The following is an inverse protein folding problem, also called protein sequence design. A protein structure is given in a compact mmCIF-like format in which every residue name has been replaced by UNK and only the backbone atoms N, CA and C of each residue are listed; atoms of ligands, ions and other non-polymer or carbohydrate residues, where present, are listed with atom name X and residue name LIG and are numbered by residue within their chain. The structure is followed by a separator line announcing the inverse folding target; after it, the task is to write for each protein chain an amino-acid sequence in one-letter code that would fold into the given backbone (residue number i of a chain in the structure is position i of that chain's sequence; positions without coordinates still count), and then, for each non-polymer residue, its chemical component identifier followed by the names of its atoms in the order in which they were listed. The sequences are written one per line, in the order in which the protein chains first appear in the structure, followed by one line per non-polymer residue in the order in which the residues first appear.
data_IF_145683055228
#
_entry.id   IF_145683055228
#
_cell.length_a   1.000
_cell.length_b   1.000
_cell.length_c   1.000
_cell.angle_alpha   90.00
_cell.angle_beta   90.00
_cell.angle_gamma   90.00
#
_symmetry.space_group_name_H-M   'P 1'
#
loop_
_entity.id
_entity.type
_entity.pdbx_description
1 polymer ?
#
# COMPACT_ATOMS: atom_id res chain seq x y z
N UNK A 1 -16.64 -12.92 -6.35
CA UNK A 1 -16.02 -11.74 -6.12
C UNK A 1 -14.41 -12.55 -5.48
N UNK A 2 -14.81 -12.63 -4.21
CA UNK A 2 -13.27 -13.14 -3.57
C UNK A 2 -12.50 -14.45 -4.66
N UNK A 3 -13.55 -15.26 -5.15
CA UNK A 3 -13.20 -16.81 -6.14
C UNK A 3 -12.95 -16.41 -7.08
N UNK A 4 -12.84 -15.16 -7.87
CA UNK A 4 -12.54 -14.19 -9.35
C UNK A 4 -11.51 -13.86 -8.87
N UNK A 5 -10.91 -13.30 -8.23
CA UNK A 5 -9.72 -12.14 -8.29
C UNK A 5 -8.08 -13.07 -7.12
N UNK A 6 -8.89 -13.32 -6.06
CA UNK A 6 -7.60 -14.04 -5.31
C UNK A 6 -6.83 -15.07 -6.08
N UNK A 7 -7.15 -16.24 -7.11
CA UNK A 7 -6.38 -17.14 -7.81
C UNK A 7 -5.64 -15.94 -8.82
N UNK A 8 -6.12 -15.19 -9.31
CA UNK A 8 -5.14 -14.60 -10.40
C UNK A 8 -3.73 -13.77 -9.77
N UNK A 9 -4.91 -12.78 -8.77
CA UNK A 9 -3.66 -12.17 -7.42
C UNK A 9 -2.26 -13.06 -7.47
N UNK A 10 -2.66 -14.46 -6.73
CA UNK A 10 -1.84 -15.69 -7.17
C UNK A 10 -0.86 -16.12 -8.07
N UNK A 11 -1.59 -15.96 -9.40
CA UNK A 11 -0.70 -16.26 -10.88
C UNK A 11 0.20 -15.40 -11.15
N UNK A 12 -0.41 -13.76 -10.93
CA UNK A 12 -0.05 -12.76 -11.21
C UNK A 12 1.74 -12.47 -10.07
N UNK A 13 1.71 -12.96 -8.72
CA UNK A 13 2.60 -12.99 -7.81
C UNK A 13 3.81 -13.41 -8.16
N UNK A 14 3.22 -15.20 -8.26
CA UNK A 14 3.86 -16.66 -9.06
C UNK A 14 4.81 -16.21 -10.28
N UNK A 15 3.89 -15.31 -10.96
CA UNK A 15 4.59 -14.78 -12.60
C UNK A 15 5.82 -14.38 -11.98
N UNK A 16 5.28 -12.82 -11.46
CA UNK A 16 6.60 -11.84 -11.03
C UNK A 16 7.75 -12.39 -10.57
N UNK A 17 7.57 -13.20 -9.44
CA UNK A 17 8.90 -14.13 -8.78
C UNK A 17 9.75 -15.13 -9.81
N UNK A 18 8.73 -15.76 -10.59
CA UNK A 18 9.50 -16.50 -11.65
C UNK A 18 10.48 -16.10 -12.46
N UNK A 19 10.27 -14.72 -12.83
CA UNK A 19 10.90 -13.61 -13.83
C UNK A 19 11.83 -12.60 -13.40
N UNK A 20 11.32 -12.32 -12.20
CA UNK A 20 12.48 -11.40 -11.50
C UNK A 20 12.24 -11.95 -9.63
N UNK A 21 13.05 -12.97 -9.06
CA UNK A 21 12.96 -13.45 -7.69
C UNK A 21 13.48 -12.04 -7.20
N UNK A 22 13.50 -11.28 -7.88
CA UNK A 22 14.38 -10.62 -6.61
C UNK A 22 13.27 -8.89 -6.75
N UNK A 23 12.10 -9.24 -7.46
CA UNK A 23 10.89 -8.15 -6.70
C UNK A 23 10.51 -8.12 -6.08
N UNK A 24 9.71 -7.26 -5.15
CA UNK A 24 8.90 -6.83 -4.33
C UNK A 24 7.45 -6.43 -4.79
N UNK A 25 6.68 -7.90 -4.41
CA UNK A 25 5.09 -7.26 -5.08
C UNK A 25 4.58 -6.63 -3.98
N UNK A 26 3.67 -4.94 -4.72
CA UNK A 26 3.31 -4.61 -4.05
C UNK A 26 1.64 -4.21 -4.02
N UNK A 27 0.73 -4.63 -3.87
CA UNK A 27 -0.55 -4.49 -4.16
C UNK A 27 -0.98 -3.10 -4.19
N UNK A 28 -1.09 -2.06 -5.10
CA UNK A 28 -1.94 -0.70 -5.16
C UNK A 28 -3.50 -0.74 -4.64
N UNK A 29 -3.66 -0.34 -3.20
CA UNK A 29 -5.14 -0.35 -2.42
C UNK A 29 -6.05 0.89 -2.94
N UNK A 30 -6.94 0.17 -4.02
CA UNK A 30 -7.38 1.47 -4.71
C UNK A 30 -8.35 1.78 -3.51
N UNK A 31 -9.24 3.10 -4.44
CA UNK A 31 -9.99 4.10 -3.22
C UNK A 31 -11.33 3.71 -3.79
N UNK A 32 -12.58 3.77 -2.87
CA UNK A 32 -14.13 3.59 -3.43
C UNK A 32 -14.33 4.44 -4.38
N UNK A 33 -15.67 4.09 -5.20
CA UNK A 33 -16.56 5.30 -5.60
C UNK A 33 -17.21 6.21 -5.07
N UNK A 34 -17.49 7.65 -5.52
CA UNK A 34 -17.45 8.66 -4.64
C UNK A 34 -18.61 8.29 -3.82
N UNK A 35 -19.57 7.62 -4.41
CA UNK A 35 -20.80 7.08 -3.90
C UNK A 35 -21.22 5.98 -3.95
N UNK A 36 -20.04 5.30 -3.71
CA UNK A 36 -19.97 3.70 -3.60
C UNK A 36 -20.24 3.31 -5.20
N UNK A 37 -20.27 1.70 -5.20
CA UNK A 37 -20.34 0.64 -6.30
C UNK A 37 -22.25 0.87 -6.82
N UNK A 38 -22.55 2.09 -7.45
CA UNK A 38 -24.31 1.73 -7.53
C UNK A 38 -24.85 0.69 -8.55
N UNK A 39 -23.49 0.51 -9.66
CA UNK A 39 -23.99 -0.53 -10.50
C UNK A 39 -24.35 -1.75 -9.97
N UNK A 40 -23.10 -2.26 -8.83
CA UNK A 40 -23.09 -3.24 -8.43
C UNK A 40 -23.95 -3.26 -7.11
N UNK A 41 -24.49 -2.48 -6.55
CA UNK A 41 -25.39 -2.27 -5.31
C UNK A 41 -26.31 -3.39 -5.02
N UNK A 42 -27.41 -3.29 -5.84
CA UNK A 42 -28.23 -4.18 -5.82
C UNK A 42 -27.87 -6.01 -5.57
N UNK A 43 -26.80 -6.29 -6.37
CA UNK A 43 -26.38 -7.80 -5.93
C UNK A 43 -25.47 -7.59 -4.96
N UNK A 44 -24.80 -6.39 -4.58
CA UNK A 44 -23.55 -6.93 -3.48
C UNK A 44 -24.15 -4.92 -2.74
N UNK A 45 -24.89 -5.11 -1.56
CA UNK A 45 -25.30 -4.10 -0.57
C UNK A 45 -24.13 -3.66 -0.05
N UNK A 46 -23.06 -4.21 0.18
CA UNK A 46 -22.27 -3.38 1.12
C UNK A 46 -21.17 -2.80 0.34
N UNK A 47 -20.79 -2.93 -1.21
CA UNK A 47 -21.02 -1.40 -1.99
C UNK A 47 -21.73 -0.56 -2.19
N UNK A 48 -22.77 -0.28 -1.50
CA UNK A 48 -23.63 0.74 -2.32
C UNK A 48 -23.11 2.28 -1.69
N UNK A 49 -22.20 2.06 -0.21
CA UNK A 49 -22.02 3.50 0.15
C UNK A 49 -20.53 3.59 -0.25
N UNK A 50 -19.83 4.84 -0.16
CA UNK A 50 -18.29 5.00 -0.48
C UNK A 50 -17.51 3.80 0.67
N UNK A 51 -17.87 4.22 2.45
CA UNK A 51 -17.24 3.36 3.60
C UNK A 51 -17.69 2.07 3.22
N UNK A 52 -18.23 1.33 2.78
CA UNK A 52 -18.89 0.16 2.33
C UNK A 52 -18.26 -0.38 1.67
N UNK A 53 -17.69 0.25 0.20
CA UNK A 53 -17.11 -0.42 -0.65
C UNK A 53 -15.49 -0.23 -0.29
N UNK A 54 -15.01 1.24 0.63
CA UNK A 54 -13.53 1.13 1.02
C UNK A 54 -13.23 0.03 2.25
N UNK A 55 -14.53 -0.06 3.07
CA UNK A 55 -14.46 -1.24 3.95
C UNK A 55 -13.65 -2.97 2.73
N UNK A 56 -14.59 -3.08 1.74
CA UNK A 56 -14.51 -4.25 0.68
C UNK A 56 -13.14 -4.19 0.61
N UNK A 57 -12.75 -3.12 -0.26
CA UNK A 57 -11.44 -2.65 -0.97
C UNK A 57 -10.20 -3.08 0.21
N UNK A 58 -10.66 -2.51 1.14
CA UNK A 58 -9.40 -2.54 1.96
C UNK A 58 -9.14 -4.41 2.70
N UNK A 59 -10.00 -5.02 2.59
CA UNK A 59 -10.31 -6.32 3.07
C UNK A 59 -9.96 -6.98 2.14
N UNK A 60 -10.27 -7.08 1.10
CA UNK A 60 -9.53 -7.80 0.26
C UNK A 60 -8.28 -7.79 -0.01
N UNK A 61 -7.68 -6.11 -0.86
CA UNK A 61 -5.97 -5.66 -0.70
C UNK A 61 -5.53 -6.29 0.10
N UNK A 62 -5.81 -6.22 1.75
CA UNK A 62 -4.89 -6.89 2.93
C UNK A 62 -4.76 -8.85 3.13
N UNK A 63 -6.01 -8.97 2.20
CA UNK A 63 -6.01 -10.70 1.68
C UNK A 63 -4.69 -10.88 1.22
N UNK A 64 -5.19 -10.35 0.02
CA UNK A 64 -4.82 -10.90 -1.45
C UNK A 64 -2.59 -10.58 -0.66
N UNK A 65 -2.72 -9.58 0.19
CA UNK A 65 -1.16 -9.24 0.52
C UNK A 65 -1.05 -10.25 1.20
N UNK A 66 -1.45 -11.00 2.18
CA UNK A 66 -1.16 -11.71 3.27
C UNK A 66 -1.15 -12.88 2.45
N UNK A 67 -1.82 -13.68 1.58
CA UNK A 67 -1.95 -14.95 1.15
C UNK A 67 -0.46 -15.00 0.06
N UNK A 68 0.03 -13.54 -0.59
CA UNK A 68 1.13 -13.97 -1.35
C UNK A 68 2.39 -13.41 -0.72
N UNK A 69 2.57 -13.23 0.68
CA UNK A 69 3.97 -12.37 1.06
C UNK A 69 4.06 -11.12 0.54
N UNK A 70 2.96 -10.64 0.06
CA UNK A 70 3.21 -9.36 -0.31
C UNK A 70 3.19 -7.78 0.08
N UNK A 71 3.57 -6.76 0.01
CA UNK A 71 3.43 -5.58 0.44
C UNK A 71 1.62 -4.99 0.10
N UNK A 72 1.29 -4.38 0.97
CA UNK A 72 -0.04 -3.43 0.48
C UNK A 72 0.18 -1.76 0.57
N UNK A 73 0.07 -0.96 -0.58
CA UNK A 73 0.47 0.56 -0.45
C UNK A 73 -1.12 0.77 -0.29
N UNK A 74 -0.90 1.65 0.94
CA UNK A 74 -2.54 1.82 1.59
C UNK A 74 -3.11 3.26 1.24
N UNK A 75 -3.66 3.38 -0.27
CA UNK A 75 -4.42 4.69 -1.12
C UNK A 75 -5.46 4.99 -0.93
N UNK A 76 -6.01 3.63 -0.89
CA UNK A 76 -7.75 3.75 -0.11
C UNK A 76 -8.02 4.35 1.18
N UNK A 77 -6.82 4.13 1.99
CA UNK A 77 -6.95 4.75 3.26
C UNK A 77 -6.59 6.08 3.42
N UNK A 78 -5.83 6.24 3.01
CA UNK A 78 -4.93 8.02 2.82
C UNK A 78 -6.31 8.23 1.98
N UNK A 79 -6.87 8.27 0.96
CA UNK A 79 -8.09 8.75 0.28
C UNK A 79 -9.26 8.84 1.44
N UNK A 80 -10.03 7.93 2.18
CA UNK A 80 -10.55 7.79 3.09
C UNK A 80 -10.13 9.05 4.61
N UNK A 81 -8.87 9.20 4.61
CA UNK A 81 -8.67 9.71 6.05
C UNK A 81 -8.82 11.63 5.09
N UNK A 82 -8.65 12.21 3.75
CA UNK A 82 -8.46 13.38 3.39
C UNK A 82 -9.76 13.61 3.31
N UNK A 83 -11.12 12.20 3.02
CA UNK A 83 -12.24 12.56 2.87
C UNK A 83 -12.98 12.88 4.08
N UNK A 84 -12.86 12.36 5.25
CA UNK A 84 -13.32 12.38 6.17
C UNK A 84 -12.76 13.60 7.02
N UNK A 85 -11.04 14.11 6.80
CA UNK A 85 -10.47 14.98 7.79
C UNK A 85 -10.77 16.67 6.80
N UNK A 86 -10.92 16.93 5.65
CA UNK A 86 -10.74 17.59 4.47
C UNK A 86 -11.26 17.38 3.38
N UNK A 87 -12.68 17.83 3.74
CA UNK A 87 -13.68 17.57 2.56
C UNK A 87 -13.90 18.67 1.43
N UNK A 88 -13.22 19.64 1.90
CA UNK A 88 -13.28 20.99 0.82
C UNK A 88 -12.05 20.11 -0.28
N UNK A 89 -11.11 19.37 0.02
CA UNK A 89 -10.34 18.56 -0.98
C UNK A 89 -11.05 17.54 -2.22
N UNK A 90 -11.34 17.90 -2.93
CA UNK A 90 -11.80 16.69 -4.13
C UNK A 90 -11.00 16.32 -4.83
N UNK A 91 -11.08 14.76 -4.35
CA UNK A 91 -10.08 14.14 -4.93
C UNK A 91 -10.84 13.26 -5.95
N UNK A 92 -11.94 13.73 -6.12
CA UNK A 92 -12.38 12.88 -7.59
C UNK A 92 -12.12 13.44 -9.04
N UNK A 93 -12.11 13.20 -10.00
CA UNK A 93 -12.79 13.66 -11.28
C UNK A 93 -14.13 13.72 -11.05
N UNK A 94 -14.73 14.44 -12.24
CA UNK A 94 -16.37 14.37 -12.89
C UNK A 94 -16.96 13.14 -12.59
N UNK A 95 -16.32 12.27 -12.57
CA UNK A 95 -17.16 11.11 -13.12
C UNK A 95 -17.44 9.85 -11.38
N UNK A 96 -17.35 10.62 -10.78
CA UNK A 96 -16.60 10.20 -9.47
C UNK A 96 -16.20 8.43 -8.96
N UNK A 97 -15.27 8.49 -10.07
CA UNK A 97 -14.45 7.53 -10.01
C UNK A 97 -12.59 7.46 -10.31
N UNK A 98 -12.53 8.48 -11.07
CA UNK A 98 -10.77 8.75 -11.47
C UNK A 98 -10.77 9.70 -10.66
N UNK A 99 -9.25 9.79 -10.42
CA UNK A 99 -8.49 11.03 -9.37
C UNK A 99 -8.43 12.28 -10.26
N UNK A 100 -8.51 13.56 -9.32
CA UNK A 100 -8.50 14.66 -9.39
C UNK A 100 -6.92 15.03 -9.05
N UNK A 101 -6.52 15.77 -9.75
CA UNK A 101 -5.00 16.39 -9.48
C UNK A 101 -4.84 16.16 -7.96
N UNK A 102 -5.54 16.70 -7.25
CA UNK A 102 -5.09 16.10 -5.78
C UNK A 102 -5.38 14.66 -5.56
N UNK A 103 -6.22 13.72 -6.06
CA UNK A 103 -6.56 12.47 -5.76
C UNK A 103 -5.08 11.56 -6.08
N UNK A 104 -4.79 12.41 -7.28
CA UNK A 104 -3.23 11.80 -8.19
C UNK A 104 -2.01 11.92 -7.47
N UNK A 105 -1.97 13.25 -6.92
CA UNK A 105 -1.21 13.67 -5.91
C UNK A 105 -0.94 12.68 -4.41
N UNK A 106 -1.83 12.62 -3.90
CA UNK A 106 -2.16 11.73 -2.74
C UNK A 106 -2.03 10.16 -2.84
N UNK A 107 -2.03 9.93 -4.11
CA UNK A 107 -2.08 8.42 -4.23
C UNK A 107 -0.60 8.51 -4.83
N UNK A 108 0.36 9.55 -5.49
CA UNK A 108 1.84 9.44 -5.36
C UNK A 108 2.34 9.47 -4.18
N UNK A 109 1.76 10.13 -3.46
CA UNK A 109 2.87 10.48 -1.93
C UNK A 109 2.18 9.23 -0.92
N UNK A 110 1.43 8.40 -0.89
CA UNK A 110 1.24 7.54 -0.33
C UNK A 110 2.41 6.06 -1.07
N UNK A 111 2.45 6.10 -2.50
CA UNK A 111 3.39 4.96 -2.94
C UNK A 111 4.95 5.48 -2.64
N UNK A 112 4.88 6.77 -2.45
CA UNK A 112 6.33 7.12 -2.31
C UNK A 112 6.90 6.71 -0.70
N UNK A 113 5.64 7.15 0.05
CA UNK A 113 5.96 6.75 1.47
C UNK A 113 5.90 5.05 1.85
N UNK A 114 5.26 4.37 1.01
CA UNK A 114 5.37 2.90 1.42
C UNK A 114 6.30 2.32 0.26
N UNK A 115 7.12 2.72 -0.71
CA UNK A 115 8.40 1.78 -1.65
C UNK A 115 9.47 2.76 -0.87
N UNK A 116 9.69 4.31 -0.19
CA UNK A 116 10.99 4.24 0.59
C UNK A 116 10.71 4.72 2.10
N UNK A 117 9.32 4.23 2.66
CA UNK A 117 9.34 3.89 3.92
C UNK A 117 10.08 4.99 4.59
N UNK A 118 9.51 6.43 3.78
CA UNK A 118 10.05 7.90 4.18
C UNK A 118 8.71 8.81 3.95
N UNK A 119 8.87 9.98 5.12
CA UNK A 119 7.51 11.02 5.10
C UNK A 119 7.66 11.44 3.34
N UNK A 120 6.85 11.69 2.76
CA UNK A 120 6.66 13.03 2.10
C UNK A 120 6.50 14.11 2.31
N UNK A 121 6.62 14.36 3.71
CA UNK A 121 6.68 15.89 4.15
C UNK A 121 7.37 16.82 3.53
N UNK A 122 7.38 17.95 3.02
CA UNK A 122 8.64 18.41 2.46
C UNK A 122 8.81 18.64 0.90
N UNK A 123 8.24 17.44 0.75
CA UNK A 123 8.53 17.18 -1.42
C UNK A 123 8.47 18.67 -1.75
N UNK A 124 9.46 18.87 -2.55
CA UNK A 124 9.64 20.17 -3.56
C UNK A 124 8.58 20.28 -4.90
N UNK A 125 7.70 18.79 -5.14
CA UNK A 125 6.64 18.93 -6.34
C UNK A 125 5.42 18.87 -5.56
N UNK A 126 4.43 19.66 -6.42
CA UNK A 126 3.45 20.66 -5.64
C UNK A 126 2.03 19.96 -6.69
N UNK A 127 2.34 19.22 -7.94
CA UNK A 127 1.54 19.41 -8.59
C UNK A 127 0.56 20.41 -9.41
N UNK A 128 1.28 22.18 -9.09
CA UNK A 128 0.21 22.90 -8.93
C UNK A 128 -0.65 22.90 -8.10
N UNK A 129 -0.88 22.44 -6.91
CA UNK A 129 -1.92 22.87 -6.01
C UNK A 129 -1.21 23.57 -5.20
N UNK A 130 -2.43 24.28 -4.30
CA UNK A 130 -1.94 24.66 -3.11
C UNK A 130 -0.75 24.91 -1.79
N UNK A 131 -0.26 25.59 -1.49
CA UNK A 131 0.24 24.62 -0.29
C UNK A 131 0.01 24.67 0.59
N UNK A 132 -1.32 24.64 1.20
CA UNK A 132 -2.23 23.82 2.21
C UNK A 132 -2.44 22.88 1.75
N UNK A 133 -3.21 22.51 0.49
CA UNK A 133 -3.70 21.68 0.23
C UNK A 133 -2.47 20.27 0.13
N UNK A 134 -1.29 20.54 -0.63
CA UNK A 134 0.25 20.30 -0.56
C UNK A 134 0.21 19.71 0.54
N UNK A 135 0.27 20.16 2.03
CA UNK A 135 0.74 19.54 2.92
C UNK A 135 0.06 18.90 3.78
N UNK A 136 -1.19 19.03 3.71
CA UNK A 136 -2.28 17.78 4.12
C UNK A 136 -2.42 16.44 3.10
N UNK A 137 -1.98 16.19 2.21
CA UNK A 137 -1.73 15.32 1.32
C UNK A 137 -0.58 14.91 1.83
N UNK A 138 0.45 15.15 2.01
CA UNK A 138 1.98 15.20 2.25
C UNK A 138 1.48 14.54 3.68
N UNK A 139 1.33 14.98 4.53
CA UNK A 139 1.18 14.39 5.83
C UNK A 139 0.09 13.56 6.08
N UNK A 140 -0.93 13.94 5.50
CA UNK A 140 -1.76 11.90 5.42
C UNK A 140 -1.82 10.79 5.00
N UNK A 141 -0.76 11.14 3.69
CA UNK A 141 -0.07 10.03 2.81
C UNK A 141 0.85 9.30 3.74
N UNK A 142 1.27 9.78 4.29
CA UNK A 142 2.87 9.71 5.40
C UNK A 142 2.50 9.07 6.19
N UNK A 143 1.53 9.56 7.43
CA UNK A 143 1.02 9.15 8.64
C UNK A 143 0.05 7.96 8.45
N UNK A 144 -0.59 7.78 7.10
CA UNK A 144 -1.15 6.24 7.13
C UNK A 144 -0.71 5.44 7.12
N UNK A 145 0.42 5.72 5.94
CA UNK A 145 1.93 4.25 5.63
C UNK A 145 2.53 4.19 7.13
N UNK A 146 3.60 5.45 7.58
CA UNK A 146 4.49 5.11 8.03
C UNK A 146 3.74 4.87 9.64
N UNK A 147 2.76 5.19 10.54
CA UNK A 147 2.36 4.67 11.68
C UNK A 147 1.80 3.32 11.68
N UNK A 148 2.04 2.49 10.31
CA UNK A 148 1.14 1.16 10.13
C UNK A 148 1.83 0.54 9.94
N UNK A 149 3.22 0.22 9.20
CA UNK A 149 4.06 -0.50 8.80
C UNK A 149 3.24 -2.12 8.72
N UNK A 150 3.47 -2.71 9.93
CA UNK A 150 3.36 -3.97 9.76
C UNK A 150 1.30 -4.48 9.87
N UNK A 151 0.57 -3.09 9.23
CA UNK A 151 -0.82 -3.46 9.20
C UNK A 151 -1.17 -3.35 7.39
N UNK A 152 0.35 -3.40 6.98
CA UNK A 152 0.43 -2.92 5.38
C UNK A 152 1.31 -4.28 4.88
N UNK A 153 2.14 -5.17 5.68
CA UNK A 153 2.83 -6.26 5.35
C UNK A 153 4.25 -5.09 4.78
N UNK A 154 4.86 -4.00 5.13
CA UNK A 154 5.53 -3.57 4.58
C UNK A 154 6.64 -3.94 5.28
N UNK A 155 7.84 -3.84 4.90
CA UNK A 155 8.80 -4.84 5.80
C UNK A 155 8.86 -5.94 6.10
N UNK A 156 8.15 -6.92 6.17
CA UNK A 156 7.31 -8.03 6.99
C UNK A 156 8.50 -9.41 6.39
N UNK A 157 8.69 -8.77 5.14
CA UNK A 157 9.69 -10.03 4.27
C UNK A 157 11.07 -9.29 3.47
N UNK A 158 11.17 -8.94 4.14
CA UNK A 158 12.79 -8.09 4.26
C UNK A 158 13.55 -8.87 4.84
N UNK A 159 14.79 -9.30 3.64
CA UNK A 159 15.86 -9.85 4.49
C UNK A 159 16.47 -9.48 5.34
N UNK A 160 16.72 -10.19 6.92
CA UNK A 160 17.46 -9.67 7.75
C UNK A 160 18.66 -10.16 7.88
N UNK A 161 19.75 -9.71 7.38
CA UNK A 161 21.10 -10.15 7.90
C UNK A 161 21.69 -10.24 9.20
N UNK A 162 21.40 -11.39 9.65
CA UNK A 162 21.72 -11.88 10.86
C UNK A 162 23.24 -12.68 10.93
N UNK A 163 24.29 -11.89 10.78
CA UNK A 163 25.55 -12.89 10.84
C UNK A 163 26.13 -13.19 12.44
N UNK A 164 26.15 -14.52 12.25
CA UNK A 164 26.97 -15.13 13.79
C UNK A 164 28.14 -14.91 13.61
N UNK A 165 28.96 -14.65 14.55
CA UNK A 165 30.16 -15.84 14.45
C UNK A 165 30.61 -16.44 15.57
N UNK A 166 31.76 -17.46 15.98
CA UNK A 166 32.67 -17.78 16.61
C UNK A 166 33.67 -17.81 17.02
N UNK A 167 34.35 -17.30 17.74
CA UNK A 167 35.89 -17.37 18.04
C UNK A 167 36.51 -18.58 18.68
N UNK A 168 36.75 -19.99 17.65
CA UNK A 168 37.41 -20.84 17.73
C UNK A 168 39.26 -20.90 18.78
N UNK A 169 40.02 -19.53 18.32
CA UNK A 169 41.17 -19.61 18.95
C UNK A 169 41.90 -19.72 17.76
N UNK A 170 43.30 -19.91 17.78
CA UNK A 170 44.14 -20.03 16.76
C UNK A 170 44.44 -19.43 15.45
N UNK A 171 43.49 -17.99 16.39
CA UNK A 171 43.51 -17.24 14.68
C UNK A 171 42.17 -17.83 13.38
N UNK A 172 41.29 -18.90 14.41
CA UNK A 172 40.00 -19.17 13.70
C UNK A 172 38.67 -18.97 13.75
N UNK A 173 37.99 -18.23 13.26
CA UNK A 173 36.71 -17.85 13.35
C UNK A 173 35.64 -18.35 12.33
N UNK A 174 34.51 -19.19 13.39
CA UNK A 174 33.66 -19.29 12.55
C UNK A 174 32.61 -18.64 12.35
N UNK A 175 31.69 -19.12 11.10
CA UNK A 175 30.63 -18.46 10.51
C UNK A 175 29.49 -19.18 10.64
N UNK A 176 28.28 -18.42 11.32
CA UNK A 176 27.25 -18.94 11.13
C UNK A 176 26.16 -18.40 10.78
N UNK A 177 24.80 -18.85 9.75
CA UNK A 177 24.15 -18.25 9.37
C UNK A 177 23.04 -17.86 10.18
N UNK A 178 22.33 -17.15 10.67
CA UNK A 178 20.92 -16.73 11.36
C UNK A 178 20.16 -15.72 11.10
N UNK A 179 20.36 -15.48 9.40
CA UNK A 179 19.39 -14.17 8.59
C UNK A 179 17.96 -15.26 8.33
N UNK A 180 16.93 -14.17 8.38
CA UNK A 180 15.92 -14.67 7.72
C UNK A 180 15.29 -14.11 6.47
N UNK A 181 14.12 -14.73 5.92
CA UNK A 181 13.65 -14.13 4.67
C UNK A 181 14.62 -14.28 3.54
N UNK A 182 15.98 -14.63 4.00
CA UNK A 182 16.97 -14.30 2.67
C UNK A 182 16.78 -15.24 1.22
N UNK A 183 15.70 -16.00 1.27
CA UNK A 183 15.48 -16.88 0.00
C UNK A 183 13.70 -16.47 -0.04
N UNK A 184 13.35 -15.46 -0.66
CA UNK A 184 12.28 -15.49 -1.78
C UNK A 184 12.16 -16.26 -2.81
#
# INVERSE_FOLDING_TARGET
MANDCLPYAQALVDSIAAHSPCAETVFYMTWGRENGDQQNCAAWPPVCTYEGMQAQLRMSYLQMAADNGAECAPLGMAWKRVRDQYPAINLYSGDGSHPSVAGSYLAACTMYSTFFRQPTVGATYTASLDAATVAMLQQVASAVVLDSLDTWNIGVYDPVALPQHTDLGSGQIAFSQASVNATQ
#
